data_IF_291160144451
#
_entry.id   IF_291160144451
#
_cell.length_a   1.000
_cell.length_b   1.000
_cell.length_c   1.000
_cell.angle_alpha   90.00
_cell.angle_beta   90.00
_cell.angle_gamma   90.00
#
_symmetry.space_group_name_H-M   'P 1'
#
loop_
_entity.id
_entity.type
_entity.pdbx_description
1 polymer ?
#
# COMPACT_ATOMS: atom_id res chain seq x y z
N UNK A 1 3.61 -7.34 11.84
CA UNK A 1 4.60 -6.43 10.89
C UNK A 1 3.86 -5.17 10.70
N UNK A 2 2.44 -5.56 10.19
CA UNK A 2 1.80 -4.12 9.83
C UNK A 2 1.75 -3.09 10.75
N UNK A 3 1.31 -3.05 11.77
CA UNK A 3 1.19 -2.03 12.81
C UNK A 3 3.14 -1.56 13.36
N UNK A 4 3.90 -2.29 12.99
CA UNK A 4 5.51 -1.68 12.97
C UNK A 4 5.69 -0.75 11.90
N UNK A 5 5.25 -1.17 10.86
CA UNK A 5 5.40 -0.19 9.62
C UNK A 5 4.50 1.05 9.84
N UNK A 6 3.06 1.13 10.56
CA UNK A 6 2.28 1.84 10.67
C UNK A 6 2.60 3.00 11.34
N UNK A 7 3.70 2.31 12.72
CA UNK A 7 4.01 3.20 13.49
C UNK A 7 5.45 3.87 12.77
N UNK A 8 6.25 3.25 11.90
CA UNK A 8 7.43 3.63 11.49
C UNK A 8 7.29 4.73 10.65
N UNK A 9 6.12 4.42 10.16
CA UNK A 9 5.61 5.89 9.06
C UNK A 9 4.99 6.92 9.58
N UNK A 10 4.19 7.15 10.83
CA UNK A 10 3.73 7.98 11.86
C UNK A 10 4.37 8.33 12.22
N UNK A 11 5.59 7.93 12.63
CA UNK A 11 6.71 8.54 13.46
C UNK A 11 7.79 9.10 12.54
N UNK A 12 7.71 9.27 11.53
CA UNK A 12 8.06 10.19 10.32
C UNK A 12 7.31 11.27 10.10
N UNK A 13 6.60 11.55 10.61
CA UNK A 13 5.69 12.53 11.02
C UNK A 13 5.15 13.47 11.60
N UNK A 14 5.33 12.85 13.14
CA UNK A 14 5.42 13.39 14.34
C UNK A 14 6.99 13.45 14.79
N UNK A 15 7.53 14.47 15.01
CA UNK A 15 8.55 14.87 15.44
C UNK A 15 8.62 16.02 16.73
N UNK A 16 8.68 15.50 17.59
CA UNK A 16 9.35 15.94 18.79
C UNK A 16 8.03 16.37 19.77
N UNK A 17 7.05 15.95 19.16
CA UNK A 17 6.30 16.33 20.34
C UNK A 17 4.93 17.08 19.41
N UNK A 18 5.53 17.83 18.21
CA UNK A 18 4.77 18.73 17.40
C UNK A 18 4.62 18.11 16.28
N UNK A 19 3.84 18.50 15.53
CA UNK A 19 2.93 17.81 14.52
C UNK A 19 3.93 18.91 12.99
N UNK A 20 4.53 18.05 12.47
CA UNK A 20 5.04 18.33 11.01
C UNK A 20 4.01 19.04 10.11
N UNK A 21 3.04 18.29 10.15
CA UNK A 21 1.61 18.67 9.44
C UNK A 21 0.33 18.84 10.33
N UNK A 22 -0.69 19.26 10.12
CA UNK A 22 -1.63 19.21 10.75
C UNK A 22 -2.58 17.97 11.06
N UNK A 23 -2.33 16.91 10.29
CA UNK A 23 -3.14 15.79 10.60
C UNK A 23 -2.43 14.69 9.88
N UNK A 24 -1.57 13.76 10.97
CA UNK A 24 -0.38 13.19 10.36
C UNK A 24 -1.23 11.32 10.20
N UNK A 25 -2.01 11.65 11.03
CA UNK A 25 -2.96 10.32 11.45
C UNK A 25 -3.76 10.40 9.66
N UNK A 26 -3.73 11.26 8.97
CA UNK A 26 -4.95 11.43 8.19
C UNK A 26 -3.62 11.20 6.70
N UNK A 27 -2.90 11.33 6.85
CA UNK A 27 -1.80 11.40 5.93
C UNK A 27 -1.10 9.81 5.78
N UNK A 28 -0.98 9.23 7.00
CA UNK A 28 -0.33 7.89 6.97
C UNK A 28 -1.78 7.17 6.67
N UNK A 29 -2.88 7.45 6.74
CA UNK A 29 -4.17 6.67 6.28
C UNK A 29 -3.91 6.76 4.46
N UNK A 30 -3.84 7.52 4.04
CA UNK A 30 -3.46 7.64 2.55
C UNK A 30 -2.48 7.03 1.75
N UNK A 31 -1.45 6.90 2.79
CA UNK A 31 -0.16 6.13 2.32
C UNK A 31 -0.74 5.10 2.61
N UNK A 32 -0.81 4.09 3.52
CA UNK A 32 -1.91 2.99 3.63
C UNK A 32 -3.51 2.31 2.69
N UNK A 33 -3.90 3.71 2.29
CA UNK A 33 -4.29 3.59 1.36
C UNK A 33 -3.87 2.92 -0.34
N UNK A 34 -2.99 3.73 -0.46
CA UNK A 34 -2.05 3.57 -1.29
C UNK A 34 -1.21 2.30 -1.42
N UNK A 35 -0.90 1.84 -0.15
CA UNK A 35 -0.35 0.36 -0.12
C UNK A 35 -1.65 -0.57 -0.86
N UNK A 36 -2.63 -0.88 0.22
CA UNK A 36 -3.80 -1.68 -0.41
C UNK A 36 -3.86 -1.53 -1.49
N UNK A 37 -4.49 -0.74 -2.34
CA UNK A 37 -4.62 -0.34 -3.73
C UNK A 37 -3.53 -0.73 -4.54
N UNK A 38 -2.22 -1.47 -4.46
CA UNK A 38 -1.29 -1.29 -4.95
C UNK A 38 -1.38 -3.08 -4.86
N UNK A 39 -1.95 -3.54 -3.35
CA UNK A 39 -1.31 -4.86 -3.38
C UNK A 39 -2.17 -5.74 -4.03
N UNK A 40 -3.77 -4.88 -4.07
CA UNK A 40 -5.00 -5.19 -4.83
C UNK A 40 -5.13 -5.40 -5.93
N UNK A 41 -4.24 -4.53 -6.62
CA UNK A 41 -3.82 -4.21 -8.31
C UNK A 41 -2.98 -5.45 -8.86
N UNK A 42 -1.79 -5.44 -7.91
CA UNK A 42 -0.99 -7.24 -7.64
C UNK A 42 -1.66 -8.19 -8.05
N UNK A 43 -2.39 -8.26 -6.96
CA UNK A 43 -3.15 -9.33 -6.94
C UNK A 43 -4.18 -9.87 -8.25
N UNK A 44 -4.74 -8.59 -8.64
CA UNK A 44 -5.59 -8.91 -9.70
C UNK A 44 -4.54 -9.14 -10.99
N UNK A 45 -3.73 -8.44 -11.08
CA UNK A 45 -2.37 -8.37 -12.46
C UNK A 45 -2.14 -9.96 -12.16
N UNK A 46 -1.81 -10.59 -11.14
CA UNK A 46 -1.49 -12.15 -11.00
C UNK A 46 -2.20 -12.79 -11.44
N UNK A 47 -3.66 -12.73 -11.02
CA UNK A 47 -4.70 -13.48 -11.70
C UNK A 47 -5.15 -13.64 -12.86
N UNK A 48 -4.52 -12.54 -13.62
CA UNK A 48 -5.09 -12.33 -14.77
C UNK A 48 -4.35 -13.18 -15.86
N UNK A 49 -3.10 -13.29 -15.19
CA UNK A 49 -1.72 -13.82 -15.77
C UNK A 49 -2.13 -15.53 -15.33
N UNK A 50 -2.22 -15.90 -14.69
CA UNK A 50 -2.76 -17.38 -14.46
C UNK A 50 -3.81 -18.15 -15.28
N UNK A 51 -4.97 -17.08 -15.57
CA UNK A 51 -6.20 -17.70 -16.17
C UNK A 51 -5.75 -17.55 -18.00
N UNK A 52 -6.15 -18.16 -18.32
CA UNK A 52 -5.41 -18.68 -19.96
C UNK A 52 -6.70 -17.81 -20.57
N UNK A 53 -8.30 -17.36 -19.63
CA UNK A 53 -9.57 -17.65 -20.17
C UNK A 53 -9.33 -16.27 -20.09
N UNK A 54 -7.89 -15.45 -19.31
CA UNK A 54 -7.58 -13.80 -19.74
C UNK A 54 -6.83 -13.25 -20.47
N UNK A 55 -6.35 -14.14 -21.60
CA UNK A 55 -5.12 -13.74 -22.51
C UNK A 55 -5.36 -12.21 -22.71
N UNK A 56 -4.72 -11.23 -22.42
CA UNK A 56 -5.25 -9.95 -23.10
C UNK A 56 -5.15 -9.40 -24.41
N UNK A 57 -4.57 -10.85 -24.72
CA UNK A 57 -4.16 -11.10 -26.97
C UNK A 57 -5.85 -10.81 -27.58
N UNK A 58 -6.36 -11.75 -26.83
CA UNK A 58 -7.53 -12.38 -26.81
C UNK A 58 -9.08 -11.56 -26.51
N UNK A 59 -9.02 -11.05 -25.88
CA UNK A 59 -9.89 -9.90 -25.12
C UNK A 59 -9.15 -8.63 -24.59
N UNK A 60 -9.57 -7.96 -26.20
CA UNK A 60 -9.26 -6.47 -25.52
C UNK A 60 -10.51 -5.88 -24.71
N UNK A 61 -9.37 -5.62 -23.15
CA UNK A 61 -10.34 -5.17 -21.82
C UNK A 61 -12.04 -5.91 -21.98
N UNK A 62 -12.00 -6.20 -21.74
CA UNK A 62 -13.52 -6.90 -21.72
C UNK A 62 -13.76 -6.42 -20.38
N UNK A 63 -15.03 -5.02 -20.60
CA UNK A 63 -15.16 -4.30 -19.78
C UNK A 63 -15.95 -4.65 -18.82
N UNK A 64 -15.96 -5.69 -17.70
CA UNK A 64 -16.45 -6.42 -17.60
C UNK A 64 -15.34 -6.72 -15.83
N UNK A 65 -16.00 -6.67 -14.77
CA UNK A 65 -14.64 -6.66 -13.42
C UNK A 65 -13.83 -6.09 -12.64
N UNK A 66 -13.67 -4.18 -13.39
CA UNK A 66 -12.92 -3.23 -12.98
C UNK A 66 -14.03 -3.25 -11.63
N UNK A 67 -13.65 -3.15 -10.48
CA UNK A 67 -14.65 -2.70 -9.69
C UNK A 67 -13.92 -1.01 -9.75
N UNK A 68 -15.42 -0.06 -10.22
CA UNK A 68 -14.92 1.56 -10.47
C UNK A 68 -13.44 1.79 -9.64
N UNK A 69 -12.87 2.77 -10.64
CA UNK A 69 -11.62 2.83 -9.28
C UNK A 69 -12.55 3.69 -8.14
N UNK A 70 -13.16 4.04 -8.04
CA UNK A 70 -14.20 4.85 -7.09
C UNK A 70 -14.32 3.90 -5.72
N UNK A 71 -15.06 2.78 -6.40
CA UNK A 71 -15.32 1.87 -5.05
C UNK A 71 -14.37 1.45 -4.82
N UNK A 72 -13.14 1.05 -5.48
CA UNK A 72 -11.83 0.31 -5.24
C UNK A 72 -11.75 1.34 -4.09
N UNK A 73 -11.11 2.57 -4.14
CA UNK A 73 -10.98 3.62 -3.14
C UNK A 73 -11.59 3.60 -1.83
N UNK A 74 -13.02 3.75 -2.07
CA UNK A 74 -13.93 3.49 -1.04
C UNK A 74 -13.68 2.18 -0.40
N UNK A 75 -13.32 0.75 -1.06
CA UNK A 75 -13.42 -0.07 -0.53
C UNK A 75 -11.86 -0.50 0.75
N UNK A 76 -10.71 -0.24 -0.21
CA UNK A 76 -9.45 -0.11 0.64
C UNK A 76 -9.81 1.18 2.12
N UNK A 77 -10.51 2.66 1.61
CA UNK A 77 -10.56 3.03 2.60
C UNK A 77 -11.26 2.69 4.24
N UNK A 78 -12.24 1.97 3.86
CA UNK A 78 -12.96 1.42 5.02
C UNK A 78 -11.64 0.20 5.33
N UNK A 79 -11.10 -0.56 4.65
CA UNK A 79 -10.26 -1.50 5.23
C UNK A 79 -9.13 -0.61 6.24
N UNK A 80 -8.47 0.27 5.43
CA UNK A 80 -7.17 1.04 6.37
C UNK A 80 -8.45 2.05 7.81
N UNK A 81 -9.24 2.26 7.16
CA UNK A 81 -9.84 2.65 8.85
C UNK A 81 -10.15 1.92 9.81
N UNK A 82 -10.86 0.84 9.58
CA UNK A 82 -11.17 -0.82 10.68
C UNK A 82 -9.47 -1.23 10.97
N UNK A 83 -8.48 -1.15 10.07
CA UNK A 83 -6.93 -1.93 10.24
C UNK A 83 -6.36 -0.05 11.62
N UNK A 84 -6.64 0.50 11.13
CA UNK A 84 -5.74 1.55 11.88
C UNK A 84 -6.23 2.61 12.92
N UNK A 85 -7.87 3.10 12.31
CA UNK A 85 -8.71 4.36 12.94
C UNK A 85 -9.61 3.46 13.83
N UNK A 86 -10.08 2.15 13.64
CA UNK A 86 -11.38 2.14 14.60
C UNK A 86 -11.03 1.82 16.08
N UNK A 87 -11.32 2.44 16.67
CA UNK A 87 -10.87 2.15 18.55
C UNK A 87 -10.27 2.85 18.63
N UNK A 88 -9.72 4.04 18.12
CA UNK A 88 -8.24 4.51 18.20
C UNK A 88 -7.02 4.13 18.01
N UNK A 89 -7.18 2.81 16.99
CA UNK A 89 -5.81 1.68 17.48
C UNK A 89 -5.17 2.64 17.13
N UNK A 90 -4.71 3.45 15.68
CA UNK A 90 -3.59 4.28 15.61
C UNK A 90 -2.70 4.99 16.94
N UNK A 91 -3.42 5.29 17.71
CA UNK A 91 -3.12 5.89 19.62
C UNK A 91 -2.42 4.85 19.87
N UNK A 92 -3.46 3.91 19.78
CA UNK A 92 -2.91 2.22 20.52
C UNK A 92 -1.29 1.89 19.79
N UNK A 93 -1.41 1.92 18.80
CA UNK A 93 -0.19 1.58 18.37
C UNK A 93 1.23 2.44 18.45
N UNK A 94 0.77 3.80 18.56
CA UNK A 94 1.61 5.05 19.09
C UNK A 94 2.27 4.64 20.29
N UNK A 95 1.34 4.36 21.50
CA UNK A 95 1.57 3.99 22.29
C UNK A 95 2.71 2.82 23.10
N UNK A 96 2.45 1.89 22.11
CA UNK A 96 2.70 1.11 22.07
C UNK A 96 4.24 0.63 21.89
N UNK A 97 4.61 1.39 20.79
CA UNK A 97 6.15 1.36 19.63
C UNK A 97 6.93 2.71 19.86
N UNK A 98 6.05 3.27 20.77
CA UNK A 98 7.13 5.26 21.40
C UNK A 98 8.74 4.59 21.81
N UNK A 99 8.47 3.59 22.68
CA UNK A 99 10.02 3.35 23.30
C UNK A 99 11.10 2.81 22.53
N UNK A 100 10.82 2.06 21.56
CA UNK A 100 11.35 1.34 20.63
C UNK A 100 12.50 1.84 20.19
N UNK A 101 13.78 1.79 20.60
CA UNK A 101 14.62 2.51 19.93
C UNK A 101 14.91 2.13 18.41
N UNK A 102 14.56 0.75 17.90
CA UNK A 102 15.08 0.42 16.60
C UNK A 102 13.89 1.45 15.66
N UNK A 103 12.74 1.01 16.28
CA UNK A 103 11.44 1.38 15.50
C UNK A 103 11.87 3.02 15.62
N UNK A 104 12.58 3.64 15.75
CA UNK A 104 12.84 5.27 16.51
C UNK A 104 14.00 5.83 15.58
N UNK A 105 14.57 4.95 14.75
CA UNK A 105 15.92 5.03 14.43
C UNK A 105 15.65 5.67 12.74
N UNK A 106 16.78 6.18 12.07
CA UNK A 106 16.64 7.07 10.70
C UNK A 106 16.71 5.30 9.82
N UNK A 107 17.48 4.32 10.03
CA UNK A 107 17.71 3.17 9.55
C UNK A 107 15.90 2.75 9.36
N UNK A 108 15.42 2.27 10.34
CA UNK A 108 13.88 1.93 10.12
C UNK A 108 12.92 2.90 9.28
N UNK A 109 13.36 4.09 9.53
CA UNK A 109 12.71 4.79 8.32
C UNK A 109 12.73 4.68 7.29
N UNK A 110 13.99 4.67 6.60
CA UNK A 110 14.45 4.02 5.01
C UNK A 110 13.59 3.22 4.79
N UNK A 111 14.04 2.07 5.85
CA UNK A 111 13.38 0.59 5.33
C UNK A 111 11.98 0.88 5.62
N UNK A 112 11.01 1.71 6.26
CA UNK A 112 9.53 1.60 5.79
C UNK A 112 9.17 2.26 4.77
N UNK A 113 9.96 3.29 4.74
CA UNK A 113 9.08 4.30 3.02
C UNK A 113 9.62 3.16 2.21
N UNK A 114 11.07 3.14 1.93
CA UNK A 114 11.52 2.18 0.84
C UNK A 114 10.14 0.79 0.55
N UNK A 115 9.71 0.30 1.77
CA UNK A 115 8.65 -0.72 1.65
C UNK A 115 7.52 -0.16 0.97
N UNK A 116 6.91 0.95 1.57
CA UNK A 116 5.40 1.30 1.06
C UNK A 116 6.15 1.50 -0.33
N UNK A 117 7.03 2.22 -0.99
CA UNK A 117 7.03 2.97 -2.50
C UNK A 117 7.09 1.21 -3.05
N UNK A 118 8.07 0.04 -2.83
CA UNK A 118 8.08 -0.83 -3.18
C UNK A 118 6.43 -2.15 -3.15
N UNK A 119 5.80 -1.54 -2.40
CA UNK A 119 4.19 -1.93 -2.14
C UNK A 119 3.38 -1.32 -3.36
N UNK A 120 4.01 -0.02 -3.77
CA UNK A 120 2.45 0.67 -4.34
C UNK A 120 3.16 0.68 -6.06
N UNK A 121 4.64 0.30 -6.53
CA UNK A 121 4.99 0.15 -7.48
C UNK A 121 4.43 -0.92 -8.25
N UNK A 122 4.47 -2.22 -6.84
CA UNK A 122 4.74 -3.73 -7.54
C UNK A 122 4.08 -4.08 -8.68
N UNK A 123 2.45 -3.31 -8.60
CA UNK A 123 1.54 -3.33 -9.87
C UNK A 123 2.70 -3.31 -10.87
N UNK A 124 2.82 -2.13 -11.40
CA UNK A 124 3.97 -1.72 -12.47
C UNK A 124 5.12 -2.83 -12.93
N UNK A 125 5.84 -3.68 -11.55
CA UNK A 125 7.16 -3.75 -11.91
C UNK A 125 6.47 -5.45 -12.38
N UNK A 126 5.58 -5.95 -12.00
CA UNK A 126 4.74 -7.35 -12.57
C UNK A 126 4.37 -7.29 -13.60
N UNK A 127 3.65 -6.27 -14.31
CA UNK A 127 3.26 -6.13 -15.48
C UNK A 127 4.14 -5.80 -16.93
N UNK A 128 5.62 -5.11 -16.17
CA UNK A 128 6.57 -5.07 -16.98
C UNK A 128 7.46 -6.43 -17.30
N UNK A 129 7.53 -7.47 -16.22
CA UNK A 129 7.89 -8.65 -15.72
C UNK A 129 7.29 -9.18 -16.75
N UNK A 130 5.63 -9.27 -16.65
CA UNK A 130 5.03 -10.07 -17.54
C UNK A 130 5.37 -9.96 -19.02
N UNK A 131 5.35 -8.55 -19.52
CA UNK A 131 5.15 -8.20 -20.90
C UNK A 131 6.72 -8.79 -21.11
N UNK A 132 8.25 -8.72 -20.66
CA UNK A 132 9.08 -8.88 -20.70
C UNK A 132 9.38 -10.46 -21.02
N UNK A 133 8.69 -11.70 -19.97
CA UNK A 133 8.79 -12.73 -20.00
C UNK A 133 8.09 -13.18 -21.69
N UNK A 134 6.96 -12.66 -21.64
CA UNK A 134 6.01 -13.51 -22.14
C UNK A 134 5.70 -12.54 -23.31
N UNK A 135 6.04 -11.70 -24.04
CA UNK A 135 6.16 -10.89 -25.27
C UNK A 135 7.76 -10.42 -25.52
N UNK A 136 8.46 -10.91 -24.92
CA UNK A 136 9.78 -10.19 -24.94
C UNK A 136 10.41 -8.97 -24.91
N UNK A 137 9.32 -8.29 -24.72
CA UNK A 137 10.03 -6.40 -24.72
C UNK A 137 9.11 -6.12 -23.56
N UNK A 138 10.09 -4.80 -23.07
CA UNK A 138 9.27 -4.24 -22.12
C UNK A 138 8.23 -3.71 -21.53
N UNK A 139 8.02 -2.77 -23.10
CA UNK A 139 6.59 -2.16 -23.10
C UNK A 139 5.69 -2.44 -24.50
#
# INVERSE_FOLDING_TARGET
MINKLFYIIYNAYYKHGEYKNDIPSLTVGGIFLGCFFGIGLSISTIIDLMDPLYDPLNKPLSKSSILSPILAVIFYGIIVYFVFYYNKRYQKIYKTYKEDVFLNSQFAKYIGFTTVITIIASPLIISLLYNKICRGYWV
#
